data_IF_376665982410
#
_entry.id   IF_376665982410
#
_cell.length_a   1.000
_cell.length_b   1.000
_cell.length_c   1.000
_cell.angle_alpha   90.00
_cell.angle_beta   90.00
_cell.angle_gamma   90.00
#
_symmetry.space_group_name_H-M   'P 1'
#
loop_
_entity.id
_entity.type
_entity.pdbx_description
1 polymer ?
#
# COMPACT_ATOMS: atom_id res chain seq x y z
N UNK A 1 -40.18 -11.96 13.99
CA UNK A 1 -39.00 -12.49 14.66
C UNK A 1 -38.02 -12.87 13.86
N UNK A 2 -37.73 -10.92 13.20
CA UNK A 2 -36.54 -10.62 12.11
C UNK A 2 -35.44 -11.08 12.36
N UNK A 3 -34.83 -11.97 11.58
CA UNK A 3 -33.26 -12.63 11.99
C UNK A 3 -32.93 -11.52 11.12
N UNK A 4 -32.21 -10.52 11.99
CA UNK A 4 -30.90 -10.17 11.34
C UNK A 4 -29.81 -10.71 10.75
N UNK A 5 -29.25 -10.83 9.39
CA UNK A 5 -27.87 -10.96 9.35
C UNK A 5 -26.79 -10.31 9.32
N UNK A 6 -26.30 -10.35 10.68
CA UNK A 6 -25.17 -9.81 10.59
C UNK A 6 -23.86 -10.99 10.23
N UNK A 7 -24.56 -10.22 8.64
CA UNK A 7 -22.82 -10.69 8.23
C UNK A 7 -21.76 -9.66 8.50
N UNK A 8 -21.13 -9.95 9.77
CA UNK A 8 -19.96 -9.33 10.20
C UNK A 8 -18.37 -9.57 9.38
N UNK A 9 -18.96 -8.79 8.55
CA UNK A 9 -17.82 -8.53 7.20
C UNK A 9 -16.62 -7.84 8.65
N UNK A 10 -15.74 -8.41 8.15
CA UNK A 10 -14.70 -8.33 9.05
C UNK A 10 -13.52 -7.14 8.94
N UNK A 11 -14.15 -6.04 9.16
CA UNK A 11 -13.18 -4.99 8.65
C UNK A 11 -11.92 -4.83 8.82
N UNK A 12 -11.10 -4.83 7.67
CA UNK A 12 -9.55 -4.86 7.77
C UNK A 12 -8.98 -3.57 8.73
N UNK A 13 -9.66 -2.15 8.19
CA UNK A 13 -8.94 -0.58 8.83
C UNK A 13 -10.17 -0.39 8.80
N UNK A 14 -10.98 0.54 9.88
CA UNK A 14 -11.29 1.69 9.86
C UNK A 14 -10.69 2.77 10.89
N UNK A 15 -11.12 4.09 9.89
CA UNK A 15 -10.98 5.41 10.22
C UNK A 15 -12.40 6.15 10.33
N UNK A 16 -12.44 6.58 11.62
CA UNK A 16 -13.03 7.69 12.16
C UNK A 16 -12.97 9.04 12.56
N UNK A 17 -13.22 9.78 12.07
CA UNK A 17 -12.98 11.10 12.01
C UNK A 17 -11.07 12.07 11.86
N UNK A 18 -10.60 10.89 10.88
CA UNK A 18 -8.98 10.96 11.03
C UNK A 18 -9.06 12.55 10.34
N UNK A 19 -7.96 12.91 11.19
CA UNK A 19 -7.09 14.35 11.15
C UNK A 19 -5.85 14.15 11.41
N UNK A 20 -4.68 14.93 10.28
CA UNK A 20 -3.37 14.51 10.51
C UNK A 20 -2.71 15.96 10.26
N UNK A 21 -2.13 16.73 11.27
CA UNK A 21 -1.61 18.09 11.28
C UNK A 21 -0.14 17.82 11.73
N UNK A 22 0.99 18.25 10.41
CA UNK A 22 2.41 18.06 10.31
C UNK A 22 2.36 19.48 11.20
N UNK A 23 3.88 19.83 11.93
CA UNK A 23 4.34 20.98 12.01
C UNK A 23 3.30 21.60 13.48
N UNK A 24 3.38 22.80 14.04
CA UNK A 24 3.21 23.42 15.22
C UNK A 24 2.79 25.06 14.76
N UNK A 25 1.91 25.93 15.03
CA UNK A 25 1.74 27.48 15.04
C UNK A 25 0.85 27.75 13.73
N UNK A 26 2.18 28.92 13.23
CA UNK A 26 1.69 28.96 11.91
C UNK A 26 2.25 28.53 10.45
N UNK A 27 3.06 27.71 11.30
CA UNK A 27 3.47 26.94 9.88
C UNK A 27 3.00 25.49 9.85
N UNK A 28 2.12 25.42 10.87
CA UNK A 28 0.99 23.80 10.85
C UNK A 28 0.24 23.85 9.55
N UNK A 29 0.53 22.62 8.51
CA UNK A 29 0.00 21.70 7.95
C UNK A 29 -0.91 21.18 8.05
N UNK A 30 -2.20 21.23 7.86
CA UNK A 30 -3.35 19.78 8.13
C UNK A 30 -3.54 18.72 6.86
N UNK A 31 -2.92 17.54 6.90
CA UNK A 31 -2.58 17.05 5.64
C UNK A 31 -4.23 15.88 5.32
N UNK A 32 -4.55 15.62 6.16
CA UNK A 32 -5.84 15.12 6.59
C UNK A 32 -6.61 15.59 7.24
N UNK A 33 -7.83 15.29 7.15
CA UNK A 33 -9.15 16.64 7.72
C UNK A 33 -10.37 15.54 7.78
N UNK A 34 -10.75 14.86 9.04
CA UNK A 34 -12.03 14.49 9.14
C UNK A 34 -12.06 13.33 8.02
N UNK A 35 -11.39 12.22 8.03
CA UNK A 35 -11.45 11.20 6.81
C UNK A 35 -12.10 9.98 7.98
N UNK A 36 -13.26 9.74 7.35
CA UNK A 36 -13.63 8.17 7.53
C UNK A 36 -14.17 7.43 6.54
N UNK A 37 -13.40 6.16 6.38
CA UNK A 37 -13.69 5.70 5.62
C UNK A 37 -13.05 3.78 6.20
N UNK A 38 -13.92 2.75 5.73
CA UNK A 38 -13.76 1.60 6.09
C UNK A 38 -13.11 0.72 5.28
N UNK A 39 -11.88 -0.10 5.15
CA UNK A 39 -11.12 -0.83 4.33
C UNK A 39 -11.61 -2.71 4.52
N UNK A 40 -12.28 -2.91 3.73
CA UNK A 40 -12.40 -4.41 3.58
C UNK A 40 -11.90 -5.56 3.01
N UNK A 41 -12.00 -6.82 3.84
CA UNK A 41 -11.20 -7.63 2.67
C UNK A 41 -11.45 -7.70 1.03
N UNK A 42 -10.38 -8.00 0.35
CA UNK A 42 -10.19 -8.09 -0.98
C UNK A 42 -10.94 -6.87 -1.63
N UNK A 43 -11.11 -5.14 -0.78
CA UNK A 43 -11.29 -4.48 -1.21
C UNK A 43 -9.83 -3.92 -2.08
N UNK A 44 -10.61 -2.91 -3.50
CA UNK A 44 -9.38 -2.53 -4.01
C UNK A 44 -10.30 -1.22 -4.26
N UNK A 45 -8.82 -0.08 -4.24
CA UNK A 45 -9.20 1.37 -4.29
C UNK A 45 -8.45 2.43 -4.73
N UNK A 46 -8.64 3.22 -6.03
CA UNK A 46 -8.15 3.97 -6.25
C UNK A 46 -8.11 4.96 -5.34
N UNK A 47 -7.29 5.55 -4.47
CA UNK A 47 -7.43 6.78 -4.08
C UNK A 47 -6.18 7.67 -5.48
N UNK A 48 -7.14 8.81 -5.31
CA UNK A 48 -7.06 9.43 -6.51
C UNK A 48 -6.88 11.08 -5.60
N UNK A 49 -6.45 12.32 -6.49
CA UNK A 49 -6.64 13.23 -5.80
C UNK A 49 -5.21 14.28 -6.30
N UNK A 50 -5.21 15.53 -6.28
CA UNK A 50 -4.16 16.23 -7.39
C UNK A 50 -2.75 16.59 -6.09
N UNK A 51 -1.58 16.46 -6.14
CA UNK A 51 -0.17 16.30 -5.37
C UNK A 51 -0.60 17.25 -3.99
N UNK A 52 -0.59 17.18 -3.15
CA UNK A 52 -0.80 17.72 -1.90
C UNK A 52 -2.02 17.31 -1.40
N UNK A 53 -2.52 16.78 -1.89
CA UNK A 53 -4.19 16.43 -1.71
C UNK A 53 -4.28 15.67 -0.33
N UNK A 54 -2.86 15.06 0.45
CA UNK A 54 -3.01 14.35 1.67
C UNK A 54 -3.24 12.70 1.28
N UNK A 55 -2.93 12.00 0.34
CA UNK A 55 -2.95 11.11 -0.31
C UNK A 55 -1.69 10.31 0.58
N UNK A 56 -1.00 10.33 0.30
CA UNK A 56 0.49 9.71 1.22
C UNK A 56 0.29 9.49 2.56
N UNK A 57 -0.02 10.86 3.36
CA UNK A 57 -0.76 11.11 4.62
C UNK A 57 -1.37 9.82 5.17
N UNK A 58 -2.79 10.01 3.99
CA UNK A 58 -3.54 8.72 4.76
C UNK A 58 -3.10 7.81 4.38
N UNK A 59 -2.21 6.87 3.44
CA UNK A 59 -1.27 5.75 3.09
C UNK A 59 -0.77 5.44 4.65
N UNK A 60 0.45 6.41 5.06
CA UNK A 60 1.06 6.32 6.07
C UNK A 60 0.26 6.44 7.42
N UNK A 61 -1.11 6.18 7.81
CA UNK A 61 -1.77 6.87 8.67
C UNK A 61 -2.44 5.51 8.77
N UNK A 62 -2.82 4.78 7.41
CA UNK A 62 -3.59 3.18 7.43
C UNK A 62 -2.63 2.40 7.57
N UNK A 63 -1.45 2.47 7.20
CA UNK A 63 -0.43 1.82 7.82
C UNK A 63 0.58 1.64 9.10
N UNK A 64 -0.33 2.65 9.65
CA UNK A 64 0.08 2.92 11.02
C UNK A 64 1.84 3.31 11.39
N UNK A 65 2.31 4.00 10.24
CA UNK A 65 3.71 4.59 10.18
C UNK A 65 3.33 5.76 10.82
N UNK A 66 2.13 6.59 10.73
CA UNK A 66 2.30 7.53 11.12
C UNK A 66 1.09 7.93 12.49
N UNK A 67 0.72 8.71 13.33
CA UNK A 67 -0.55 8.48 14.39
C UNK A 67 -1.08 9.80 13.77
N UNK A 68 -2.75 9.74 13.95
CA UNK A 68 -3.71 11.00 13.56
C UNK A 68 -3.66 11.70 15.00
N UNK A 69 -3.52 13.24 14.63
CA UNK A 69 -3.43 14.04 15.55
C UNK A 69 -5.18 14.48 16.39
N UNK A 70 -6.39 14.14 15.63
CA UNK A 70 -7.74 13.67 15.97
C UNK A 70 -8.10 12.41 15.04
N UNK A 71 -9.42 12.01 15.68
CA UNK A 71 -9.92 10.86 15.22
C UNK A 71 -8.97 9.63 15.94
N UNK A 72 -9.76 8.55 15.34
CA UNK A 72 -9.17 7.24 15.09
C UNK A 72 -9.01 6.20 14.48
N UNK A 73 -7.80 5.22 13.90
CA UNK A 73 -7.80 4.25 13.52
C UNK A 73 -7.65 3.29 14.02
N UNK A 74 -8.46 1.98 13.82
CA UNK A 74 -8.63 0.98 14.13
C UNK A 74 -8.36 -0.19 13.11
N UNK A 75 -7.83 -1.31 13.60
CA UNK A 75 -7.48 -2.29 12.84
C UNK A 75 -8.10 -3.64 13.38
N UNK A 76 -9.21 -3.73 13.49
CA UNK A 76 -9.93 -5.31 13.61
C UNK A 76 -9.77 -5.99 13.41
N UNK A 77 -9.58 -6.46 11.94
CA UNK A 77 -9.20 -7.12 11.28
C UNK A 77 -7.79 -7.60 10.69
N UNK A 78 -6.77 -7.19 11.91
CA UNK A 78 -5.33 -7.24 11.61
C UNK A 78 -5.09 -7.65 13.02
N UNK A 79 -5.55 -7.63 14.10
CA UNK A 79 -5.02 -7.70 15.51
C UNK A 79 -4.57 -7.00 16.24
N UNK A 80 -4.96 -5.25 15.58
CA UNK A 80 -4.15 -4.49 16.03
C UNK A 80 -3.88 -3.25 15.00
N UNK A 81 -2.91 -2.98 15.28
CA UNK A 81 -1.81 -1.51 14.88
C UNK A 81 -0.48 -2.55 13.80
N UNK A 82 -0.69 -2.75 12.45
CA UNK A 82 0.79 -2.97 11.73
C UNK A 82 2.35 -2.76 12.38
N UNK A 83 1.71 -1.03 12.82
CA UNK A 83 3.29 -0.91 13.14
C UNK A 83 3.89 -1.34 14.13
N UNK A 84 5.29 -1.91 13.70
CA UNK A 84 6.51 -2.76 14.70
C UNK A 84 5.70 -4.21 14.48
N UNK A 85 5.34 -4.79 12.89
CA UNK A 85 4.50 -6.37 12.54
C UNK A 85 4.60 -6.34 11.68
N UNK A 86 6.03 -6.72 10.93
CA UNK A 86 6.26 -7.04 9.46
C UNK A 86 5.43 -7.86 9.10
N UNK A 87 5.09 -7.29 7.36
CA UNK A 87 4.44 -8.41 6.79
C UNK A 87 2.44 -8.93 6.82
N UNK A 88 2.26 -8.14 7.71
CA UNK A 88 1.05 -7.69 7.73
C UNK A 88 0.19 -6.64 6.65
N UNK A 89 1.31 -5.59 6.48
CA UNK A 89 0.65 -4.39 5.62
C UNK A 89 1.63 -4.66 4.88
N UNK A 90 1.91 -4.93 3.27
CA UNK A 90 2.74 -4.58 1.99
C UNK A 90 2.72 -3.34 1.75
N UNK A 91 3.55 -2.46 2.03
CA UNK A 91 4.00 -1.02 1.65
C UNK A 91 4.95 -0.58 0.30
N UNK A 92 4.21 -0.06 -0.56
CA UNK A 92 5.07 0.49 -2.25
C UNK A 92 4.78 1.67 -2.13
N UNK A 93 6.05 2.10 -2.19
CA UNK A 93 6.77 3.47 -2.06
C UNK A 93 6.85 3.95 -3.45
N UNK A 94 6.44 5.48 -3.89
CA UNK A 94 6.99 6.01 -5.60
C UNK A 94 8.01 5.55 -5.69
N UNK A 95 9.30 5.87 -4.88
CA UNK A 95 10.26 5.00 -5.77
C UNK A 95 10.65 3.76 -4.81
N UNK A 96 11.40 2.80 -5.73
CA UNK A 96 11.87 1.32 -5.23
C UNK A 96 12.16 0.96 -3.74
N UNK A 97 13.04 2.13 -3.34
CA UNK A 97 13.28 2.48 -1.41
C UNK A 97 14.10 1.02 -1.38
N UNK A 98 14.81 0.40 -2.37
CA UNK A 98 16.11 -1.09 -2.02
C UNK A 98 17.22 -0.39 -1.39
N UNK A 99 17.30 -1.47 -0.81
CA UNK A 99 18.60 -1.20 0.09
C UNK A 99 20.10 -1.72 -0.25
N UNK A 100 20.73 -0.77 -0.77
CA UNK A 100 21.92 -0.98 -2.03
C UNK A 100 22.70 -1.67 -0.94
N UNK A 101 23.15 -2.20 0.08
CA UNK A 101 24.52 -3.64 0.28
C UNK A 101 23.96 -4.77 0.09
N UNK A 102 21.88 -4.53 -0.27
CA UNK A 102 21.33 -6.33 -0.32
C UNK A 102 21.19 -6.44 -1.91
N UNK A 103 21.80 -7.43 -2.07
CA UNK A 103 20.94 -8.25 -3.74
C UNK A 103 19.34 -8.25 -3.59
N UNK A 104 18.85 -8.39 -4.61
CA UNK A 104 17.68 -8.10 -4.88
C UNK A 104 16.75 -9.59 -4.14
N UNK A 105 17.12 -10.67 -4.04
CA UNK A 105 16.59 -11.89 -3.42
C UNK A 105 17.46 -11.29 -1.93
N UNK A 106 18.19 -10.63 -1.36
CA UNK A 106 17.85 -10.64 0.41
C UNK A 106 16.83 -9.56 0.74
N UNK A 107 17.53 -7.85 -0.54
CA UNK A 107 16.15 -7.12 -0.22
C UNK A 107 14.99 -7.75 -0.39
N UNK A 108 14.17 -8.61 -1.13
CA UNK A 108 12.85 -9.28 -1.02
C UNK A 108 12.32 -10.35 0.17
N UNK A 109 13.79 -10.93 0.55
CA UNK A 109 13.56 -12.27 1.57
C UNK A 109 13.55 -10.92 3.18
N UNK A 110 14.00 -9.57 3.13
CA UNK A 110 14.35 -8.76 4.25
C UNK A 110 13.09 -8.93 5.37
N UNK A 111 11.67 -8.60 4.72
CA UNK A 111 10.23 -8.10 5.35
C UNK A 111 10.22 -9.99 6.22
N UNK A 112 10.41 -11.41 5.32
CA UNK A 112 10.25 -11.98 6.00
C UNK A 112 11.34 -12.57 7.21
N UNK A 113 12.45 -11.69 6.86
CA UNK A 113 13.22 -12.48 7.87
C UNK A 113 13.02 -11.31 9.08
N UNK A 114 12.55 -10.15 8.85
CA UNK A 114 12.40 -9.59 10.05
C UNK A 114 10.61 -10.23 10.67
N UNK A 115 10.15 -10.22 10.05
CA UNK A 115 8.86 -10.97 10.65
C UNK A 115 9.21 -12.38 11.35
N UNK A 116 10.38 -12.95 11.86
CA UNK A 116 11.17 -13.77 12.40
C UNK A 116 10.26 -15.61 11.70
N UNK A 117 10.93 -14.81 9.93
CA UNK A 117 10.53 -16.66 9.02
C UNK A 117 12.36 -17.44 9.16
N UNK A 118 12.49 -18.23 8.97
CA UNK A 118 14.16 -18.31 9.13
C UNK A 118 14.47 -18.54 7.35
N UNK A 119 15.91 -17.71 7.43
CA UNK A 119 16.80 -17.67 6.68
C UNK A 119 16.01 -18.81 5.33
N UNK A 120 16.60 -19.77 5.20
CA UNK A 120 16.11 -20.85 4.18
C UNK A 120 14.78 -20.40 3.72
N UNK A 121 14.11 -20.58 4.13
CA UNK A 121 12.36 -20.03 4.13
C UNK A 121 12.22 -19.10 3.77
N UNK A 122 13.00 -17.75 4.34
CA UNK A 122 12.91 -16.15 3.75
C UNK A 122 13.25 -16.67 2.28
N UNK A 123 14.48 -16.66 2.33
CA UNK A 123 14.96 -17.03 1.02
C UNK A 123 14.42 -17.73 -0.24
N UNK A 124 13.60 -18.36 0.03
CA UNK A 124 12.72 -19.53 -0.79
C UNK A 124 10.95 -18.54 -1.16
N UNK A 125 10.79 -18.28 -0.16
CA UNK A 125 9.08 -17.30 -0.53
C UNK A 125 10.07 -16.18 -1.35
N UNK A 126 11.34 -15.67 -0.98
CA UNK A 126 11.66 -14.54 -1.93
C UNK A 126 11.61 -14.76 -3.50
N UNK A 127 12.71 -15.97 -3.53
CA UNK A 127 12.51 -16.47 -5.03
C UNK A 127 11.24 -16.41 -5.43
N UNK A 128 9.82 -16.90 -4.98
CA UNK A 128 9.02 -17.48 -4.96
C UNK A 128 8.19 -15.98 -5.99
N UNK A 129 8.29 -14.87 -5.28
CA UNK A 129 8.02 -13.50 -5.41
C UNK A 129 8.61 -13.06 -6.23
N UNK A 130 9.87 -13.68 -6.63
CA UNK A 130 10.74 -12.63 -7.49
C UNK A 130 10.08 -13.58 -8.90
N UNK A 131 9.99 -14.79 -9.02
CA UNK A 131 9.28 -15.77 -10.12
C UNK A 131 8.35 -15.09 -10.58
N UNK A 132 7.12 -14.93 -9.61
CA UNK A 132 5.64 -13.89 -10.07
C UNK A 132 5.92 -12.78 -10.51
N UNK A 133 6.77 -11.87 -10.31
CA UNK A 133 7.22 -10.89 -10.78
C UNK A 133 8.25 -10.48 -12.08
N UNK A 134 8.32 -11.79 -12.78
CA UNK A 134 9.38 -12.06 -14.08
C UNK A 134 10.56 -11.44 -13.60
N UNK A 135 11.69 -11.86 -13.03
CA UNK A 135 12.62 -11.08 -11.81
C UNK A 135 13.21 -12.43 -11.65
N UNK A 136 13.39 -13.80 -11.28
CA UNK A 136 13.85 -14.74 -11.01
C UNK A 136 15.65 -14.68 -11.49
N UNK A 137 15.96 -14.03 -12.52
CA UNK A 137 16.83 -14.24 -12.99
C UNK A 137 17.85 -12.66 -12.48
N UNK A 138 17.29 -11.77 -12.33
CA UNK A 138 17.72 -10.71 -11.45
C UNK A 138 18.18 -10.74 -10.12
N UNK A 139 17.96 -12.30 -9.23
CA UNK A 139 17.93 -12.54 -8.23
C UNK A 139 19.16 -12.19 -7.22
N UNK A 140 20.57 -12.44 -8.00
CA UNK A 140 22.21 -12.13 -7.67
C UNK A 140 22.38 -10.53 -7.99
N UNK A 141 21.62 -9.59 -8.58
CA UNK A 141 21.87 -8.45 -9.02
C UNK A 141 21.79 -7.44 -7.75
N UNK A 142 22.84 -6.34 -7.59
CA UNK A 142 22.31 -5.38 -6.73
C UNK A 142 21.55 -4.26 -7.12
N UNK A 143 21.08 -3.38 -6.07
CA UNK A 143 19.96 -2.54 -6.81
C UNK A 143 20.19 -0.97 -8.21
N UNK A 144 21.64 -1.08 -7.96
CA UNK A 144 22.60 -0.18 -9.09
C UNK A 144 22.38 -1.06 -10.54
N UNK A 145 22.14 -2.21 -10.51
CA UNK A 145 22.24 -2.71 -11.43
C UNK A 145 21.28 -2.99 -12.18
N UNK A 146 19.98 -2.42 -11.54
CA UNK A 146 18.58 -2.42 -12.27
C UNK A 146 18.03 -1.23 -12.98
N UNK A 147 17.60 -1.39 -13.80
CA UNK A 147 16.49 -0.53 -14.35
C UNK A 147 15.65 0.01 -13.40
N UNK A 148 15.04 1.10 -13.41
CA UNK A 148 13.98 2.23 -12.81
C UNK A 148 13.06 0.69 -12.33
N UNK A 149 12.26 0.52 -14.06
CA UNK A 149 11.04 -0.01 -13.42
C UNK A 149 11.56 -1.66 -13.23
N UNK A 150 12.77 -2.28 -13.63
CA UNK A 150 13.39 -3.39 -12.42
C UNK A 150 13.08 -3.17 -11.00
N UNK A 151 13.90 -2.46 -11.00
CA UNK A 151 13.72 -1.58 -9.43
C UNK A 151 12.64 -1.22 -8.57
N UNK A 152 11.81 -1.23 -9.28
CA UNK A 152 10.29 -0.71 -8.52
C UNK A 152 9.55 -2.41 -8.75
N UNK A 153 9.34 -3.23 -9.52
CA UNK A 153 8.98 -4.38 -9.64
C UNK A 153 9.45 -5.24 -8.47
N UNK A 154 10.82 -5.09 -8.38
CA UNK A 154 12.00 -6.03 -6.98
C UNK A 154 10.72 -5.02 -5.74
N UNK A 155 10.70 -3.92 -5.60
CA UNK A 155 10.04 -3.29 -4.56
C UNK A 155 8.65 -4.02 -4.53
N UNK A 156 8.02 -3.96 -5.46
CA UNK A 156 6.60 -4.52 -5.46
C UNK A 156 6.95 -6.04 -5.08
N UNK A 157 7.50 -7.02 -5.64
CA UNK A 157 7.81 -8.36 -5.38
C UNK A 157 8.13 -8.49 -3.70
N UNK A 158 9.22 -7.49 -2.69
CA UNK A 158 9.53 -7.52 -1.57
C UNK A 158 8.16 -7.17 -0.95
N UNK A 159 7.30 -6.19 -1.07
CA UNK A 159 6.10 -5.94 -0.35
C UNK A 159 4.75 -7.49 -0.14
N UNK A 160 4.79 -7.62 -1.80
CA UNK A 160 4.39 -9.02 -1.09
C UNK A 160 4.74 -10.26 -1.16
N UNK A 161 5.91 -10.27 -0.64
CA UNK A 161 6.60 -11.62 -0.35
C UNK A 161 6.13 -12.37 0.83
N UNK A 162 5.64 -11.56 1.70
CA UNK A 162 4.85 -11.46 3.56
C UNK A 162 3.56 -12.26 3.13
N UNK A 163 2.89 -12.50 1.55
CA UNK A 163 1.58 -12.38 1.77
C UNK A 163 0.67 -11.13 2.69
N UNK A 164 0.80 -10.11 2.65
CA UNK A 164 0.11 -9.46 3.58
C UNK A 164 -1.42 -9.16 3.42
N UNK A 165 -2.02 -8.83 4.26
CA UNK A 165 -3.90 -8.31 4.37
C UNK A 165 -4.15 -7.47 3.31
N UNK A 166 -3.06 -6.62 3.47
CA UNK A 166 -3.65 -5.37 2.98
C UNK A 166 -2.24 -4.84 2.17
N UNK A 167 -2.38 -4.26 0.87
CA UNK A 167 -1.17 -3.59 0.19
C UNK A 167 -1.66 -1.98 -0.07
N UNK A 168 -0.52 -1.11 0.21
CA UNK A 168 -0.66 0.52 0.30
C UNK A 168 0.45 0.57 -0.62
N UNK A 169 -0.25 0.89 -1.65
CA UNK A 169 0.68 1.77 -2.85
C UNK A 169 0.70 3.15 -2.78
N UNK A 170 1.47 3.72 -2.82
CA UNK A 170 1.72 5.33 -2.95
C UNK A 170 2.10 5.83 -4.62
N UNK A 171 2.00 5.82 -5.14
CA UNK A 171 2.10 6.57 -6.39
C UNK A 171 3.45 5.10 -7.38
N UNK A 172 3.39 4.25 -7.39
CA UNK A 172 3.91 3.11 -7.80
C UNK A 172 4.55 2.85 -8.95
N UNK A 173 4.03 3.75 -9.37
CA UNK A 173 4.27 3.98 -11.10
C UNK A 173 4.60 5.04 -11.60
N UNK A 174 4.56 6.61 -10.71
CA UNK A 174 4.82 7.81 -10.63
C UNK A 174 5.98 8.42 -11.82
N UNK A 175 7.11 7.36 -12.15
CA UNK A 175 8.67 7.73 -12.34
C UNK A 175 8.36 6.56 -13.26
N UNK A 176 7.77 5.84 -14.05
CA UNK A 176 8.01 4.95 -14.76
C UNK A 176 7.66 5.65 -16.01
N UNK A 177 8.27 5.13 -17.26
CA UNK A 177 7.29 4.98 -18.68
C UNK A 177 6.25 4.38 -18.56
N UNK A 178 5.21 4.33 -19.38
CA UNK A 178 3.91 3.97 -19.30
C UNK A 178 4.20 2.29 -19.79
N UNK A 179 4.85 1.74 -20.49
CA UNK A 179 5.00 0.15 -20.26
C UNK A 179 5.46 -0.34 -19.22
N UNK A 180 6.41 0.24 -18.56
CA UNK A 180 6.84 -0.14 -16.74
C UNK A 180 5.38 0.10 -15.98
N UNK A 181 4.55 1.44 -16.39
CA UNK A 181 3.81 1.33 -14.98
C UNK A 181 2.70 0.53 -15.27
N UNK A 182 2.72 0.15 -16.63
CA UNK A 182 1.84 -1.30 -16.59
C UNK A 182 1.56 -2.40 -16.29
N UNK A 183 2.97 -2.78 -16.66
CA UNK A 183 3.46 -3.81 -15.97
C UNK A 183 3.25 -3.29 -14.12
N UNK A 184 3.83 -2.79 -13.25
CA UNK A 184 3.75 -2.78 -12.37
C UNK A 184 2.26 -2.39 -11.57
N UNK A 185 1.42 -1.90 -12.33
CA UNK A 185 -0.13 -1.76 -11.90
C UNK A 185 -1.00 -2.99 -12.20
N UNK A 186 -0.32 -4.00 -12.97
CA UNK A 186 -0.79 -5.14 -13.51
C UNK A 186 -0.18 -6.62 -12.52
N UNK A 187 0.73 -6.31 -11.96
CA UNK A 187 1.54 -7.16 -10.99
C UNK A 187 0.88 -6.78 -9.79
N UNK A 188 0.37 -6.13 -9.43
CA UNK A 188 -0.02 -4.89 -8.16
C UNK A 188 -2.00 -5.61 -7.98
N UNK A 189 -2.39 -5.52 -8.96
CA UNK A 189 -3.69 -5.91 -9.02
C UNK A 189 -3.87 -7.42 -8.75
N UNK A 190 -3.13 -8.01 -9.84
CA UNK A 190 -3.56 -9.60 -10.17
C UNK A 190 -2.88 -10.15 -8.31
N UNK A 191 -1.46 -9.95 -7.97
CA UNK A 191 -1.08 -9.98 -6.78
C UNK A 191 -2.51 -9.97 -5.48
N UNK A 192 -3.33 -8.56 -5.24
CA UNK A 192 -4.06 -8.18 -4.48
C UNK A 192 -5.11 -9.42 -4.76
N UNK A 193 -5.98 -9.52 -5.77
CA UNK A 193 -7.02 -10.41 -6.17
C UNK A 193 -6.33 -11.85 -5.66
N UNK A 194 -5.25 -12.46 -5.84
CA UNK A 194 -4.57 -13.62 -5.61
C UNK A 194 -4.64 -14.12 -3.95
N UNK A 195 -4.22 -13.08 -3.61
CA UNK A 195 -4.02 -12.89 -2.07
C UNK A 195 -5.40 -12.56 -1.60
N UNK A 196 -6.06 -12.19 -2.18
CA UNK A 196 -7.54 -11.53 -0.86
C UNK A 196 -7.09 -10.46 -0.52
N UNK A 197 -6.51 -10.15 -0.99
CA UNK A 197 -5.82 -8.68 -0.25
C UNK A 197 -6.15 -7.60 -0.31
N UNK A 198 -6.76 -6.50 0.52
CA UNK A 198 -7.15 -5.39 0.30
C UNK A 198 -5.84 -4.46 -0.21
N UNK A 199 -6.38 -3.96 -1.51
CA UNK A 199 -5.38 -2.93 -2.22
C UNK A 199 -5.73 -1.47 -1.63
N UNK A 200 -4.45 -0.29 -1.50
CA UNK A 200 -5.53 1.03 -1.34
C UNK A 200 -4.26 1.38 -2.26
N UNK A 201 -4.88 1.98 -3.71
CA UNK A 201 -3.57 2.68 -4.25
C UNK A 201 -3.84 3.85 -4.77
N UNK A 202 -2.71 4.82 -4.33
CA UNK A 202 -2.72 6.09 -4.37
C UNK A 202 -2.02 6.39 -5.81
N UNK A 203 -3.09 6.99 -6.92
CA UNK A 203 -2.46 7.96 -8.49
C UNK A 203 -3.34 8.98 -8.87
N UNK A 204 -2.46 9.60 -9.42
CA UNK A 204 -2.80 10.78 -10.29
C UNK A 204 -3.36 10.04 -11.70
N UNK A 205 -2.93 9.10 -12.13
CA UNK A 205 -3.40 8.24 -13.98
C UNK A 205 -4.85 8.12 -13.13
N UNK A 206 -5.61 8.49 -14.00
CA UNK A 206 -7.15 8.09 -14.00
C UNK A 206 -7.63 6.74 -14.85
N UNK A 207 -6.40 6.46 -15.87
CA UNK A 207 -6.49 5.19 -16.93
C UNK A 207 -6.50 3.73 -16.04
N UNK A 208 -5.44 4.70 -15.11
CA UNK A 208 -4.95 3.17 -13.89
C UNK A 208 -6.34 3.11 -12.62
N UNK A 209 -6.76 4.67 -12.45
CA UNK A 209 -7.59 4.04 -11.27
C UNK A 209 -8.87 4.10 -11.65
N UNK A 210 -9.51 3.98 -13.06
CA UNK A 210 -10.20 3.20 -13.83
C UNK A 210 -9.91 1.50 -13.78
N UNK A 211 -8.63 1.41 -13.64
CA UNK A 211 -8.87 -0.11 -13.14
C UNK A 211 -9.11 -0.80 -12.24
N UNK A 212 -9.76 -0.14 -10.91
CA UNK A 212 -10.22 -0.64 -9.80
C UNK A 212 -11.73 -0.81 -9.22
N UNK A 213 -12.33 -1.39 -8.79
CA UNK A 213 -13.56 -1.10 -8.70
C UNK A 213 -14.09 0.12 -7.84
N UNK A 214 -13.43 0.66 -7.09
CA UNK A 214 -13.57 1.56 -5.93
C UNK A 214 -12.50 2.48 -5.81
N UNK A 215 -12.87 4.33 -5.82
CA UNK A 215 -13.04 4.88 -6.01
C UNK A 215 -13.09 6.17 -4.57
N UNK A 216 -11.44 6.22 -3.96
CA UNK A 216 -11.69 7.26 -3.07
C UNK A 216 -11.03 8.59 -3.95
N UNK A 217 -11.86 9.52 -3.51
CA UNK A 217 -11.18 10.65 -4.11
C UNK A 217 -11.00 12.08 -2.99
N UNK A 218 -9.53 12.72 -2.92
CA UNK A 218 -9.04 13.62 -1.93
C UNK A 218 -9.05 15.15 -2.67
N UNK A 219 -9.54 15.94 -1.79
CA UNK A 219 -8.69 17.30 -2.07
C UNK A 219 -8.56 17.81 -1.04
N UNK A 220 -7.78 18.57 -0.90
CA UNK A 220 -7.26 19.46 0.38
C UNK A 220 -7.41 18.96 1.70
N UNK A 221 -6.91 17.64 1.52
CA UNK A 221 -6.93 16.89 3.00
C UNK A 221 -8.07 16.03 2.91
N UNK A 222 -9.35 16.39 2.38
CA UNK A 222 -10.79 15.77 2.93
C UNK A 222 -10.94 14.85 1.87
N UNK A 223 -12.09 13.49 2.60
CA UNK A 223 -12.39 13.13 1.47
C UNK A 223 -13.42 14.07 0.15
N UNK A 224 -13.65 13.87 -1.05
CA UNK A 224 -14.56 14.12 -1.65
C UNK A 224 -15.79 13.32 -1.59
N UNK A 225 -17.35 13.68 -1.45
CA UNK A 225 -18.46 12.81 -1.75
C UNK A 225 -18.92 13.00 -3.18
N UNK A 226 -19.90 11.93 -3.59
CA UNK A 226 -20.21 11.93 -4.75
C UNK A 226 -20.86 13.57 -5.65
N UNK A 227 -21.06 14.09 -4.24
CA UNK A 227 -22.42 15.36 -3.88
C UNK A 227 -21.24 16.26 -4.74
N UNK A 228 -19.71 16.33 -4.20
CA UNK A 228 -18.96 17.06 -4.21
C UNK A 228 -18.43 17.90 -5.90
N UNK A 229 -18.85 16.98 -6.41
CA UNK A 229 -18.47 16.73 -7.82
C UNK A 229 -19.48 17.51 -8.99
N UNK A 230 -20.38 18.74 -8.58
CA UNK A 230 -21.03 19.28 -9.09
C UNK A 230 -20.51 20.89 -9.21
#
# INVERSE_FOLDING_TARGET
>A
MTIRSDTNTLELIRCTDVTRTHGTGPNAVTAVRGVSRTLLPGMQVALTGPSGSGKSTLLHLLAGLDTPTSGTIAWPGLDGSPFGRPGVVGMVFQGPSLLPPLDVTENVALPLLLAGVGESEARERAQQALRSADLAELGSRLPEELSGGQAQRVAVARALATAPRVILADEPTGQLDSAHAVEVATLLLEAATRLGAALVLATHDLTLAGRLPERWQMADGRMLTEDDDQ
#
